data_IF_025041994674
#
_entry.id   IF_025041994674
#
_cell.length_a   1.000
_cell.length_b   1.000
_cell.length_c   1.000
_cell.angle_alpha   90.00
_cell.angle_beta   90.00
_cell.angle_gamma   90.00
#
_symmetry.space_group_name_H-M   'P 1'
#
loop_
_entity.id
_entity.type
_entity.pdbx_description
1 polymer ?
#
# COMPACT_ATOMS: atom_id res chain seq x y z
N UNK A 1 7.06 -16.58 0.84
CA UNK A 1 8.04 -15.66 1.96
C UNK A 1 7.81 -14.62 1.39
N UNK A 2 8.20 -14.33 0.12
CA UNK A 2 8.62 -12.72 -0.76
C UNK A 2 7.04 -12.45 -1.06
N UNK A 3 5.62 -12.59 -0.93
CA UNK A 3 4.48 -11.87 -1.09
C UNK A 3 4.38 -11.72 0.32
N UNK A 4 4.32 -12.50 1.56
CA UNK A 4 4.39 -11.69 3.08
C UNK A 4 4.52 -10.26 3.53
N UNK A 5 6.42 -10.27 3.06
CA UNK A 5 7.27 -9.36 3.24
C UNK A 5 6.60 -8.23 2.19
N UNK A 6 6.76 -8.86 0.96
CA UNK A 6 6.18 -7.70 -0.06
C UNK A 6 4.79 -6.66 0.76
N UNK A 7 3.95 -7.76 0.75
CA UNK A 7 2.35 -7.07 0.85
C UNK A 7 2.25 -6.66 2.08
N UNK A 8 3.08 -6.89 3.00
CA UNK A 8 3.01 -6.53 4.34
C UNK A 8 3.74 -4.93 4.47
N UNK A 9 4.77 -4.71 3.93
CA UNK A 9 5.89 -3.35 3.15
C UNK A 9 4.45 -2.64 3.15
N UNK A 10 4.29 -3.14 1.68
CA UNK A 10 3.04 -2.33 0.90
C UNK A 10 1.67 -1.74 1.74
N UNK A 11 1.50 -2.83 2.82
CA UNK A 11 0.07 -2.55 3.27
C UNK A 11 0.03 -1.45 4.03
N UNK A 12 1.10 -1.39 5.09
CA UNK A 12 1.78 -0.54 6.03
C UNK A 12 2.15 0.65 5.39
N UNK A 13 3.03 0.87 4.07
CA UNK A 13 2.86 2.40 3.65
C UNK A 13 1.69 2.39 3.00
N UNK A 14 0.93 1.75 2.66
CA UNK A 14 -0.60 2.43 2.20
C UNK A 14 -1.40 2.67 3.11
N UNK A 15 -1.38 2.20 4.27
CA UNK A 15 -1.63 2.77 5.04
C UNK A 15 -1.77 4.05 5.63
N UNK A 16 -0.33 3.78 6.22
CA UNK A 16 0.27 5.33 6.36
C UNK A 16 -0.23 6.43 5.32
N UNK A 17 0.53 6.27 4.17
CA UNK A 17 0.16 7.39 2.78
C UNK A 17 -1.51 7.40 3.17
N UNK A 18 -2.44 6.29 3.58
CA UNK A 18 -3.84 6.52 2.97
C UNK A 18 -4.72 7.71 4.53
N UNK A 19 -4.03 7.57 5.94
CA UNK A 19 -4.38 7.92 6.95
C UNK A 19 -3.59 9.11 7.15
N UNK A 20 -2.20 9.47 6.33
CA UNK A 20 -1.62 10.81 7.08
C UNK A 20 -0.77 11.76 5.86
N UNK A 21 -1.64 12.58 5.55
CA UNK A 21 -1.19 13.71 4.74
C UNK A 21 0.01 14.20 4.43
N UNK A 22 1.25 13.82 5.87
CA UNK A 22 2.11 14.13 6.08
C UNK A 22 3.45 13.15 5.31
N UNK A 23 2.44 11.53 5.53
CA UNK A 23 3.70 10.89 5.19
C UNK A 23 3.12 10.29 3.16
N UNK A 24 2.26 11.12 2.73
CA UNK A 24 1.83 11.11 1.55
C UNK A 24 2.64 12.33 1.27
N UNK A 25 2.73 13.34 1.89
CA UNK A 25 3.69 14.28 1.10
C UNK A 25 4.82 14.34 1.02
N UNK A 26 5.51 13.28 2.06
CA UNK A 26 7.46 12.82 1.71
C UNK A 26 7.83 12.02 1.13
N UNK A 27 6.56 10.72 0.61
CA UNK A 27 6.57 9.63 -0.13
C UNK A 27 5.85 9.32 -1.29
N UNK A 28 5.22 10.41 -1.41
CA UNK A 28 3.71 10.26 -3.05
C UNK A 28 5.05 9.93 -4.20
N UNK A 29 5.47 11.65 -3.71
CA UNK A 29 6.86 11.45 -4.92
C UNK A 29 7.60 10.62 -5.53
N UNK A 30 7.97 10.17 -4.73
CA UNK A 30 9.27 8.37 -4.55
C UNK A 30 8.03 7.61 -5.42
N UNK A 31 6.99 6.88 -4.66
CA UNK A 31 6.53 6.01 -4.80
C UNK A 31 5.92 5.87 -6.28
N UNK A 32 5.10 7.48 -7.04
CA UNK A 32 5.15 7.30 -8.30
C UNK A 32 6.49 6.91 -9.35
N UNK A 33 6.79 7.83 -9.13
CA UNK A 33 8.76 8.07 -9.39
C UNK A 33 9.06 6.29 -10.01
N UNK A 34 9.01 5.54 -8.51
CA UNK A 34 9.10 4.23 -8.74
C UNK A 34 8.11 3.28 -9.34
N UNK A 35 6.51 3.41 -9.32
CA UNK A 35 6.10 2.82 -10.37
C UNK A 35 6.31 3.14 -11.64
N UNK A 36 6.78 3.85 -12.01
CA UNK A 36 6.96 4.40 -13.12
C UNK A 36 8.18 3.47 -14.17
N UNK A 37 8.62 2.25 -13.18
CA UNK A 37 9.70 1.90 -13.68
C UNK A 37 9.31 0.45 -13.94
N UNK A 38 9.21 -0.06 -15.37
CA UNK A 38 8.63 -1.19 -15.53
C UNK A 38 9.46 -2.80 -14.62
N UNK A 39 8.91 -3.30 -14.16
CA UNK A 39 8.84 -4.24 -13.16
C UNK A 39 10.20 -5.20 -13.94
N UNK A 40 9.63 -5.46 -15.20
CA UNK A 40 10.60 -6.07 -16.34
C UNK A 40 12.55 -5.69 -16.47
N UNK A 41 12.50 -3.91 -16.51
CA UNK A 41 13.35 -3.92 -16.39
C UNK A 41 14.45 -4.05 -14.82
N UNK A 42 13.57 -4.71 -13.85
CA UNK A 42 14.69 -4.31 -12.72
C UNK A 42 15.14 -6.31 -12.99
N UNK A 43 14.86 -7.25 -13.84
CA UNK A 43 14.95 -8.47 -13.54
C UNK A 43 16.69 -8.68 -13.60
N UNK A 44 16.81 -7.85 -14.87
CA UNK A 44 19.07 -8.21 -15.24
C UNK A 44 19.37 -7.24 -13.77
N UNK A 45 18.99 -6.28 -13.17
CA UNK A 45 19.57 -5.41 -11.69
C UNK A 45 20.11 -6.64 -10.89
N UNK A 46 18.51 -7.15 -10.60
CA UNK A 46 18.36 -8.29 -9.90
C UNK A 46 19.61 -9.50 -9.60
N UNK A 47 19.36 -10.02 -10.96
CA UNK A 47 20.27 -10.76 -11.06
C UNK A 47 21.83 -10.39 -10.67
N UNK A 48 22.16 -9.48 -11.54
CA UNK A 48 23.34 -9.16 -11.52
C UNK A 48 23.94 -8.68 -9.74
N UNK A 49 22.84 -8.20 -8.85
CA UNK A 49 23.38 -8.20 -7.26
C UNK A 49 22.78 -9.09 -6.64
N UNK A 50 22.04 -10.57 -6.72
CA UNK A 50 21.57 -11.30 -6.22
C UNK A 50 22.19 -12.95 -6.96
N UNK A 51 22.70 -12.77 -8.15
CA UNK A 51 23.16 -13.80 -8.59
C UNK A 51 21.30 -14.25 -9.08
N UNK A 52 21.42 -15.77 -9.61
CA UNK A 52 20.41 -16.55 -10.03
C UNK A 52 20.36 -17.58 -8.86
N UNK A 53 19.75 -16.86 -8.05
CA UNK A 53 19.54 -18.08 -6.36
C UNK A 53 18.46 -17.41 -6.09
N UNK A 54 17.53 -18.12 -5.50
CA UNK A 54 16.20 -18.01 -4.26
C UNK A 54 15.78 -16.93 -3.82
N UNK A 55 17.15 -15.84 -3.06
CA UNK A 55 17.04 -14.98 -2.91
C UNK A 55 16.75 -13.51 -4.21
N UNK A 56 17.04 -13.66 -5.10
CA UNK A 56 16.68 -12.54 -6.36
C UNK A 56 15.10 -13.41 -6.87
N UNK A 57 14.62 -14.32 -6.63
CA UNK A 57 13.42 -14.89 -6.66
C UNK A 57 12.19 -14.02 -5.66
N UNK A 58 12.80 -14.53 -4.48
CA UNK A 58 12.47 -13.73 -3.10
C UNK A 58 11.87 -11.82 -3.26
N UNK A 59 13.59 -11.47 -3.93
CA UNK A 59 13.05 -10.11 -3.77
C UNK A 59 12.18 -9.47 -4.93
N UNK A 60 12.46 -10.31 -6.13
CA UNK A 60 11.23 -9.72 -7.28
C UNK A 60 9.71 -10.39 -7.09
N UNK A 61 9.25 -11.29 -6.58
CA UNK A 61 8.05 -11.70 -5.51
C UNK A 61 7.86 -10.39 -5.18
N UNK A 62 8.37 -10.00 -3.94
CA UNK A 62 8.15 -8.85 -2.83
C UNK A 62 7.85 -7.84 -3.65
N UNK A 63 8.72 -7.68 -4.67
CA UNK A 63 8.99 -6.33 -5.26
C UNK A 63 7.38 -5.85 -6.10
N UNK A 64 7.25 -7.32 -6.56
CA UNK A 64 6.13 -7.55 -8.24
C UNK A 64 5.13 -7.09 -6.83
N UNK A 65 4.60 -7.56 -5.85
CA UNK A 65 3.61 -7.20 -4.68
C UNK A 65 3.21 -6.23 -4.11
N UNK A 66 4.87 -5.90 -3.68
CA UNK A 66 4.41 -4.14 -2.62
C UNK A 66 3.66 -3.43 -3.30
N UNK A 67 3.44 -2.81 -4.72
CA UNK A 67 3.05 -2.28 -5.66
C UNK A 67 1.55 -2.17 -5.27
N UNK A 68 1.03 -2.92 -6.49
CA UNK A 68 -0.46 -3.67 -5.98
C UNK A 68 -1.00 -3.10 -4.95
N UNK A 69 -0.24 -4.17 -3.96
CA UNK A 69 -1.25 -3.55 -2.44
C UNK A 69 -1.00 -2.02 -2.09
N UNK A 70 0.32 -1.48 -2.36
CA UNK A 70 0.28 -0.21 -1.54
C UNK A 70 -0.89 0.53 -2.74
N UNK A 71 -1.02 0.30 -3.82
CA UNK A 71 -1.86 1.31 -4.68
C UNK A 71 -3.37 0.77 -3.97
N UNK A 72 -3.37 -0.74 -4.09
CA UNK A 72 -5.30 -0.90 -3.89
C UNK A 72 -5.41 -0.21 -2.34
N UNK A 73 -4.71 -0.45 -1.23
CA UNK A 73 -4.71 -0.05 0.19
C UNK A 73 -4.99 1.41 0.44
N UNK A 74 -3.85 2.18 -0.29
CA UNK A 74 -4.38 3.66 -0.15
C UNK A 74 -5.38 4.11 -1.31
N UNK A 75 -5.86 3.46 -2.44
CA UNK A 75 -6.97 4.27 -3.26
C UNK A 75 -8.26 3.27 -2.68
N UNK A 76 -8.29 1.84 -1.28
CA UNK A 76 -9.21 1.52 -0.96
C UNK A 76 -9.20 3.17 0.45
N UNK A 77 -8.42 2.91 1.19
CA UNK A 77 -8.50 4.25 1.48
C UNK A 77 -9.59 5.88 1.48
N UNK A 78 -8.89 5.98 0.22
CA UNK A 78 -9.29 7.51 -0.42
C UNK A 78 -11.05 7.58 -1.11
N UNK A 79 -11.34 5.82 -0.94
CA UNK A 79 -12.40 5.84 -1.82
C UNK A 79 -13.65 5.86 -1.12
N UNK A 80 -13.10 5.66 0.41
CA UNK A 80 -14.34 5.88 1.44
C UNK A 80 -15.12 7.15 1.62
N UNK A 81 -16.20 7.19 1.68
CA UNK A 81 -16.66 8.37 1.34
C UNK A 81 -16.79 9.11 2.44
N UNK A 82 -16.82 10.30 1.93
CA UNK A 82 -16.05 11.33 3.26
C UNK A 82 -17.53 11.47 3.90
N UNK A 83 -18.88 11.84 3.50
CA UNK A 83 -20.03 11.98 4.34
C UNK A 83 -19.81 10.87 5.14
N UNK A 84 -19.87 9.66 4.97
CA UNK A 84 -19.72 8.23 5.80
C UNK A 84 -18.54 8.83 7.36
N UNK A 85 -17.20 9.31 6.84
CA UNK A 85 -16.41 9.77 7.97
C UNK A 85 -16.98 10.93 8.81
N UNK A 86 -17.97 12.15 8.12
CA UNK A 86 -18.05 13.14 8.78
C UNK A 86 -19.26 12.65 10.08
N UNK A 87 -20.70 11.85 9.15
CA UNK A 87 -21.50 11.03 10.41
C UNK A 87 -20.39 10.39 11.30
N UNK A 88 -19.50 9.91 11.33
CA UNK A 88 -19.32 9.18 12.48
C UNK A 88 -18.46 10.53 13.17
N UNK A 89 -17.96 11.83 13.02
CA UNK A 89 -17.40 12.30 13.68
C UNK A 89 -18.83 13.16 14.27
N UNK A 90 -19.71 13.66 13.93
CA UNK A 90 -20.72 13.89 14.13
C UNK A 90 -21.49 13.26 15.71
N UNK A 91 -21.92 11.67 14.95
CA UNK A 91 -22.00 10.92 16.19
C UNK A 91 -20.85 10.62 17.27
N UNK A 92 -19.63 11.65 17.24
CA UNK A 92 -18.66 11.26 18.55
C UNK A 92 -18.21 10.78 18.65
N UNK A 93 -17.56 9.45 16.96
CA UNK A 93 -16.68 8.60 17.34
C UNK A 93 -15.10 9.30 16.98
N UNK A 94 -14.37 8.54 17.93
CA UNK A 94 -12.91 8.93 18.19
C UNK A 94 -12.11 8.33 17.27
N UNK A 95 -10.61 9.21 16.62
CA UNK A 95 -10.32 8.79 15.60
C UNK A 95 -9.70 7.07 15.57
N UNK A 96 -9.51 6.42 16.80
CA UNK A 96 -9.76 4.77 16.47
C UNK A 96 -10.89 4.18 16.51
N UNK A 97 -12.50 5.13 16.54
CA UNK A 97 -13.64 4.02 16.41
C UNK A 97 -13.91 4.41 15.08
N UNK A 98 -13.33 5.82 14.77
CA UNK A 98 -13.38 6.26 12.95
C UNK A 98 -13.00 5.59 12.25
N UNK A 99 -11.54 4.48 12.40
CA UNK A 99 -10.63 4.12 11.65
C UNK A 99 -11.10 2.60 11.21
N UNK A 100 -11.67 2.13 13.01
CA UNK A 100 -11.81 0.96 12.24
C UNK A 100 -13.62 0.64 12.26
N UNK A 101 -14.38 1.45 12.32
CA UNK A 101 -16.05 1.34 12.15
C UNK A 101 -16.02 1.72 10.75
N UNK A 102 -15.12 2.56 10.18
CA UNK A 102 -15.34 3.44 9.07
C UNK A 102 -14.64 3.36 7.49
N UNK A 103 -13.10 3.83 7.75
CA UNK A 103 -12.63 3.27 7.18
C UNK A 103 -11.74 2.45 6.66
N UNK A 104 -11.23 1.74 7.63
CA UNK A 104 -10.95 0.05 7.41
C UNK A 104 -12.29 -0.72 6.77
N UNK A 105 -13.07 -1.18 7.35
CA UNK A 105 -14.25 -2.07 6.57
C UNK A 105 -14.59 -1.09 5.27
N UNK A 106 -14.97 0.21 4.99
CA UNK A 106 -15.06 0.89 3.42
C UNK A 106 -13.41 0.49 2.54
N UNK A 107 -12.80 0.96 3.37
CA UNK A 107 -10.96 0.63 1.52
C UNK A 107 -11.10 -1.51 2.36
N UNK A 108 -11.44 -2.24 3.02
CA UNK A 108 -11.42 -3.61 3.00
C UNK A 108 -11.63 -4.36 1.45
N UNK A 109 -12.42 -3.86 0.97
CA UNK A 109 -12.95 -4.54 -0.76
C UNK A 109 -11.62 -4.54 -1.68
N UNK A 110 -11.10 -3.21 -1.57
CA UNK A 110 -10.24 -2.36 -2.24
C UNK A 110 -8.80 -3.11 -2.06
N UNK A 111 -8.41 -3.15 -0.48
CA UNK A 111 -7.40 -3.92 -0.16
C UNK A 111 -7.59 -5.74 -0.40
N UNK A 112 -8.39 -5.97 -0.60
CA UNK A 112 -8.42 -7.66 -1.12
C UNK A 112 -8.05 -7.67 -2.74
N UNK A 113 -8.38 -6.82 -3.38
CA UNK A 113 -8.35 -7.03 -4.71
C UNK A 113 -6.78 -6.76 -5.22
N UNK A 114 -5.85 -6.25 -4.21
CA UNK A 114 -4.19 -6.06 -3.67
C UNK A 114 -3.54 -7.26 -3.72
#
# INVERSE_FOLDING_TARGET
SGFAIGGSIGFALGLANGLSTLSRGLTDTTLQMIRNIPHLALIPLVILWFGIDEEAKLFLVALGVFFPIYINTLLGIQSVDPQLVEMGRVYGLDRRALFFRVILPGALPSIFVG
#
